data_IF_952213670131
#
_entry.id   IF_952213670131
#
_cell.length_a   1.000
_cell.length_b   1.000
_cell.length_c   1.000
_cell.angle_alpha   90.00
_cell.angle_beta   90.00
_cell.angle_gamma   90.00
#
_symmetry.space_group_name_H-M   'P 1'
#
loop_
_entity.id
_entity.type
_entity.pdbx_description
1 polymer ?
#
# COMPACT_ATOMS: atom_id res chain seq x y z
N UNK A 1 3.80 -29.89 4.35
CA UNK A 1 4.68 -28.64 3.73
C UNK A 1 4.28 -26.67 3.91
N UNK A 2 4.95 -26.35 4.28
CA UNK A 2 4.99 -24.66 4.91
C UNK A 2 4.36 -24.35 3.48
N UNK A 3 2.83 -23.68 3.82
CA UNK A 3 2.45 -22.92 2.60
C UNK A 3 2.28 -21.34 2.78
N UNK A 4 2.52 -20.40 1.89
CA UNK A 4 2.06 -19.15 2.33
C UNK A 4 0.70 -18.75 2.94
N UNK A 5 0.66 -18.15 3.81
CA UNK A 5 -1.07 -17.55 4.47
C UNK A 5 -1.36 -16.80 3.55
N UNK A 6 -2.96 -16.25 3.26
CA UNK A 6 -3.50 -15.52 2.22
C UNK A 6 -4.62 -14.61 2.85
N UNK A 7 -5.31 -13.55 2.35
CA UNK A 7 -6.08 -12.54 3.02
C UNK A 7 -7.04 -13.70 3.92
N UNK A 8 -7.73 -14.61 3.04
CA UNK A 8 -8.92 -15.14 4.00
C UNK A 8 -7.70 -16.06 5.37
N UNK A 9 -6.69 -16.73 5.66
CA UNK A 9 -5.99 -17.45 6.41
C UNK A 9 -5.84 -16.57 8.00
N UNK A 10 -6.35 -15.35 7.72
CA UNK A 10 -6.00 -13.97 8.34
C UNK A 10 -7.38 -13.85 9.52
N UNK A 11 -7.20 -13.82 10.59
CA UNK A 11 -8.42 -13.15 11.95
C UNK A 11 -8.19 -12.20 12.66
N UNK A 12 -9.13 -11.26 12.53
CA UNK A 12 -10.30 -11.41 11.85
C UNK A 12 -10.56 -10.97 9.98
N UNK A 13 -11.24 -11.70 10.15
CA UNK A 13 -11.35 -11.34 8.41
C UNK A 13 -11.10 -10.50 7.69
N UNK A 14 -9.76 -10.53 6.71
CA UNK A 14 -9.28 -9.04 5.94
C UNK A 14 -10.18 -9.07 4.45
N UNK A 15 -10.50 -7.83 4.66
CA UNK A 15 -11.29 -7.62 3.31
C UNK A 15 -11.08 -6.33 2.72
N UNK A 16 -11.41 -5.92 1.59
CA UNK A 16 -11.25 -4.75 0.78
C UNK A 16 -11.97 -3.58 1.65
N UNK A 17 -13.35 -3.78 1.99
CA UNK A 17 -13.64 -2.56 2.39
C UNK A 17 -13.16 -2.49 3.62
N UNK A 18 -12.36 -3.06 4.33
CA UNK A 18 -11.69 -3.07 5.86
C UNK A 18 -10.51 -2.63 5.78
N UNK A 19 -9.59 -3.13 4.92
CA UNK A 19 -8.50 -2.96 4.21
C UNK A 19 -8.06 -2.99 2.83
N UNK A 20 -8.08 -2.01 2.16
CA UNK A 20 -8.36 -1.54 0.98
C UNK A 20 -6.42 -1.98 0.64
N UNK A 21 -5.82 -1.16 0.84
CA UNK A 21 -4.05 -1.28 1.57
C UNK A 21 -4.17 -2.43 1.02
N UNK A 22 -4.14 -3.45 2.14
CA UNK A 22 -3.53 -4.89 2.60
C UNK A 22 -4.60 -5.51 1.37
N UNK A 23 -5.44 -5.19 0.74
CA UNK A 23 -6.52 -6.14 -0.01
C UNK A 23 -5.20 -5.69 -1.40
N UNK A 24 -5.05 -4.48 -1.96
CA UNK A 24 -4.58 -4.40 -3.24
C UNK A 24 -2.85 -4.61 -3.28
N UNK A 25 -2.48 -4.80 -2.17
CA UNK A 25 -1.27 -5.68 -1.96
C UNK A 25 -0.87 -6.55 -1.82
N UNK A 26 -2.13 -7.69 -2.08
CA UNK A 26 -2.05 -8.94 -1.87
C UNK A 26 -2.73 -9.82 -3.00
N UNK A 27 -3.25 -9.00 -4.04
CA UNK A 27 -4.00 -9.35 -5.60
C UNK A 27 -2.93 -8.65 -6.30
N UNK A 28 -2.37 -7.18 -6.15
CA UNK A 28 -1.75 -6.55 -7.89
C UNK A 28 -0.64 -6.30 -7.43
N UNK A 29 -0.46 -6.37 -6.02
CA UNK A 29 0.94 -5.75 -5.18
C UNK A 29 1.41 -4.79 -5.48
N UNK A 30 2.52 -4.47 -5.44
CA UNK A 30 3.14 -2.40 -4.86
C UNK A 30 3.01 -2.05 -5.99
N UNK A 31 2.71 -2.33 -7.31
CA UNK A 31 2.66 -1.94 -8.79
C UNK A 31 1.11 -1.36 -8.90
N UNK A 32 0.36 -2.17 -8.59
CA UNK A 32 -1.26 -1.66 -8.31
C UNK A 32 -1.45 -0.62 -7.35
N UNK A 33 -0.68 -0.75 -6.22
CA UNK A 33 -0.79 0.52 -5.60
C UNK A 33 -0.23 1.57 -5.96
N UNK A 34 0.48 0.97 -6.54
CA UNK A 34 0.87 2.70 -7.36
C UNK A 34 0.23 3.32 -7.88
N UNK A 35 -0.60 2.06 -9.13
CA UNK A 35 -1.71 2.94 -10.24
C UNK A 35 -2.58 3.64 -9.46
N UNK A 36 -3.02 2.67 -8.42
CA UNK A 36 -4.70 3.43 -7.67
C UNK A 36 -3.89 4.47 -7.05
N UNK A 37 -2.88 4.71 -6.54
CA UNK A 37 -2.21 5.77 -5.63
C UNK A 37 -2.32 7.31 -6.69
N UNK A 38 -2.27 6.70 -7.76
CA UNK A 38 -1.20 7.64 -8.94
C UNK A 38 -2.85 8.57 -9.58
N UNK A 39 -3.65 7.32 -10.01
CA UNK A 39 -5.25 7.67 -10.49
C UNK A 39 -5.62 8.22 -9.68
N UNK A 40 -6.24 8.06 -8.40
CA UNK A 40 -7.32 8.51 -7.31
C UNK A 40 -6.46 9.47 -6.29
N UNK A 41 -4.94 9.35 -5.89
CA UNK A 41 -4.94 9.97 -4.66
C UNK A 41 -3.59 11.11 -5.42
N UNK A 42 -3.66 11.42 -6.99
CA UNK A 42 -2.23 11.91 -7.43
C UNK A 42 -1.17 11.79 -7.06
N UNK A 43 -0.53 10.71 -7.02
CA UNK A 43 0.94 10.02 -6.51
C UNK A 43 1.51 10.11 -8.00
N UNK A 44 2.35 11.39 -8.23
CA UNK A 44 3.76 11.61 -9.24
C UNK A 44 4.80 10.49 -9.37
N UNK A 45 4.88 9.19 -10.45
CA UNK A 45 5.90 8.68 -10.08
C UNK A 45 6.90 9.32 -10.80
N UNK A 46 8.12 8.89 -10.43
CA UNK A 46 9.15 9.35 -10.32
C UNK A 46 9.93 9.22 -11.56
N UNK A 47 9.88 9.73 -12.76
CA UNK A 47 10.59 9.26 -14.05
C UNK A 47 11.99 8.97 -14.51
N UNK A 48 12.49 9.12 -13.20
CA UNK A 48 14.13 8.07 -12.71
C UNK A 48 14.18 6.95 -12.69
N UNK A 49 12.48 6.65 -12.29
CA UNK A 49 12.25 5.32 -11.53
C UNK A 49 12.50 4.67 -10.33
N UNK A 50 12.44 4.02 -9.76
CA UNK A 50 12.88 4.00 -8.15
C UNK A 50 14.17 2.51 -8.01
N UNK A 51 14.96 2.78 -6.88
CA UNK A 51 16.11 1.62 -6.59
C UNK A 51 15.14 0.70 -5.94
N UNK A 52 14.19 0.05 -5.30
CA UNK A 52 13.58 -1.06 -5.19
C UNK A 52 11.82 -0.83 -5.17
N UNK A 53 11.55 -2.01 -4.73
CA UNK A 53 9.87 -2.50 -4.79
C UNK A 53 9.92 -1.60 -3.58
N UNK A 54 11.21 -2.00 -2.20
CA UNK A 54 10.57 -1.31 -1.11
C UNK A 54 10.58 0.40 -1.01
N UNK A 55 11.30 1.31 -2.16
CA UNK A 55 12.22 2.32 -2.10
C UNK A 55 10.36 3.25 -2.75
N UNK A 56 9.81 2.11 -3.62
CA UNK A 56 8.35 2.58 -4.22
C UNK A 56 7.65 2.31 -3.24
N UNK A 57 7.23 1.23 -2.43
CA UNK A 57 5.89 1.17 -1.50
C UNK A 57 6.62 2.45 -0.62
N UNK A 58 7.57 2.87 0.24
CA UNK A 58 7.93 3.59 0.98
C UNK A 58 6.95 5.23 0.93
N UNK A 59 7.54 5.19 -0.60
CA UNK A 59 6.67 6.71 -1.44
C UNK A 59 5.74 6.63 -1.55
N UNK A 60 5.03 5.85 -2.03
CA UNK A 60 3.34 5.22 -2.25
C UNK A 60 2.53 5.28 -0.97
N UNK A 61 3.22 4.56 0.12
CA UNK A 61 2.59 4.54 1.58
C UNK A 61 2.67 6.35 1.99
N UNK A 62 3.44 6.77 1.71
CA UNK A 62 3.64 8.34 2.71
C UNK A 62 2.85 9.03 1.34
N UNK A 63 2.32 9.30 0.64
CA UNK A 63 1.44 9.89 0.02
C UNK A 63 -0.07 9.50 0.62
N UNK A 64 -0.11 7.89 0.57
CA UNK A 64 -1.30 7.97 0.86
C UNK A 64 -1.01 7.84 2.28
N UNK A 65 -1.04 7.76 3.26
CA UNK A 65 -0.56 8.43 4.31
C UNK A 65 -1.32 10.06 4.53
N UNK A 66 -0.39 10.70 4.18
CA UNK A 66 -0.53 12.29 3.99
C UNK A 66 -2.28 12.77 3.48
N UNK A 67 -3.08 11.33 3.15
CA UNK A 67 -4.90 12.03 3.08
C UNK A 67 -5.42 11.44 4.06
N UNK A 68 -4.93 10.82 5.28
CA UNK A 68 -5.82 10.25 6.27
C UNK A 68 -6.94 9.93 6.38
N UNK A 69 -7.17 8.83 5.37
CA UNK A 69 -8.14 8.13 4.81
C UNK A 69 -7.65 6.47 5.31
N UNK A 70 -6.41 6.25 5.14
CA UNK A 70 -6.43 5.02 5.68
C UNK A 70 -5.71 4.88 6.86
N UNK A 71 -6.68 4.24 7.93
CA UNK A 71 -6.27 4.05 9.27
C UNK A 71 -5.06 2.57 9.07
N UNK A 72 -5.02 1.66 8.18
CA UNK A 72 -3.63 1.18 8.05
C UNK A 72 -2.39 1.77 7.65
N UNK A 73 -2.11 3.12 7.53
CA UNK A 73 -1.13 3.25 7.07
C UNK A 73 -1.05 4.83 8.25
N UNK A 74 -1.41 4.37 9.16
CA UNK A 74 -1.28 4.84 11.05
C UNK A 74 -0.32 3.98 11.48
N UNK A 75 0.69 5.23 12.62
CA UNK A 75 0.81 6.63 12.21
C UNK A 75 1.33 7.11 10.93
N UNK A 76 0.94 8.67 11.01
CA UNK A 76 1.62 9.48 9.82
C UNK A 76 3.12 9.72 10.07
N UNK A 77 3.37 10.11 11.52
CA UNK A 77 4.61 10.38 11.45
C UNK A 77 5.86 9.28 11.26
N UNK A 78 5.24 8.05 10.80
CA UNK A 78 6.16 6.93 10.22
C UNK A 78 6.69 7.40 8.94
N UNK A 79 6.23 8.43 8.10
CA UNK A 79 6.83 9.05 6.83
C UNK A 79 6.75 10.18 6.83
N UNK A 80 6.79 11.04 8.03
CA UNK A 80 7.35 12.46 8.32
C UNK A 80 9.03 12.15 8.56
N UNK A 81 9.94 12.24 7.66
CA UNK A 81 11.59 13.05 7.99
C UNK A 81 11.80 14.26 8.49
#
# INVERSE_FOLDING_TARGET
GIVSATAPDLHPEITHETHPIFSILCSEGPFGLMEIAGKEYGFNVRTKGYVSKCDLCLQVRERLSATGEFSELRPSYFYKE
#
